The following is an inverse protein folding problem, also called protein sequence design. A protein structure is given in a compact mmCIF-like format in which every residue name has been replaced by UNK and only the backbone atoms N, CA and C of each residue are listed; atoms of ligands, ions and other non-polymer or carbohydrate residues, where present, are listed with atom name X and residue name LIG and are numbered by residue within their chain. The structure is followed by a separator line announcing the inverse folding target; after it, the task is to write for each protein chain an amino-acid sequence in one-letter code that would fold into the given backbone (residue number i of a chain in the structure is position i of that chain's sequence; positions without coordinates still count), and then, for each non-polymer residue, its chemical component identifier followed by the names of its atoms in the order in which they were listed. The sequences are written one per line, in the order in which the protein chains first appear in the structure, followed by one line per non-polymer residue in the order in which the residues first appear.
data_IF_503211307834
#
_entry.id   IF_503211307834
#
_cell.length_a   1.000
_cell.length_b   1.000
_cell.length_c   1.000
_cell.angle_alpha   90.00
_cell.angle_beta   90.00
_cell.angle_gamma   90.00
#
_symmetry.space_group_name_H-M   'P 1'
#
loop_
_entity.id
_entity.type
_entity.pdbx_description
1 polymer ?
#
# COMPACT_ATOMS: atom_id res chain seq x y z
N UNK A 1 -32.19 5.04 -3.04
CA UNK A 1 -31.56 3.74 -3.02
C UNK A 1 -30.29 4.44 -3.98
N UNK A 2 -28.95 4.52 -3.86
CA UNK A 2 -28.19 4.36 -4.70
C UNK A 2 -27.50 3.03 -5.26
N UNK A 3 -27.57 3.03 -6.87
CA UNK A 3 -27.20 1.89 -7.31
C UNK A 3 -25.34 1.95 -7.31
N UNK A 4 -25.21 1.28 -6.99
CA UNK A 4 -23.54 1.14 -6.80
C UNK A 4 -23.16 0.10 -7.51
N UNK A 5 -24.13 -1.15 -8.69
CA UNK A 5 -23.63 -2.20 -9.08
C UNK A 5 -22.84 -1.95 -10.01
N UNK A 6 -23.12 -0.64 -11.19
CA UNK A 6 -22.77 -0.12 -12.33
C UNK A 6 -21.23 0.21 -11.82
N UNK A 7 -21.18 1.11 -10.76
CA UNK A 7 -19.74 1.34 -10.47
C UNK A 7 -18.67 0.47 -10.03
N UNK A 8 -19.70 -0.71 -9.22
CA UNK A 8 -18.28 -1.72 -8.62
C UNK A 8 -17.83 -2.36 -9.72
N UNK A 9 -18.82 -2.80 -10.93
CA UNK A 9 -18.30 -3.29 -12.11
C UNK A 9 -16.83 -2.76 -13.04
N UNK A 10 -17.32 -1.29 -12.98
CA UNK A 10 -16.40 -0.36 -14.06
C UNK A 10 -15.11 -0.64 -12.75
N UNK A 11 -15.23 -0.20 -11.53
CA UNK A 11 -13.96 -0.58 -10.66
C UNK A 11 -13.61 -1.91 -10.66
N UNK A 12 -14.28 -2.56 -10.37
CA UNK A 12 -12.93 -3.87 -10.06
C UNK A 12 -12.35 -4.34 -11.75
N UNK A 13 -12.72 -4.13 -13.39
CA UNK A 13 -12.47 -3.90 -14.26
C UNK A 13 -11.05 -3.24 -14.41
N UNK A 14 -11.50 -1.60 -14.09
CA UNK A 14 -10.05 -0.87 -14.16
C UNK A 14 -8.94 -0.98 -12.44
N UNK A 15 -9.07 -1.42 -11.56
CA UNK A 15 -8.11 -1.93 -10.21
C UNK A 15 -7.55 -3.61 -10.70
N UNK A 16 -7.98 -4.23 -11.69
CA UNK A 16 -7.10 -5.00 -12.03
C UNK A 16 -7.48 -6.51 -11.31
N UNK A 17 -9.54 -6.72 -10.77
CA UNK A 17 -9.60 -7.29 -10.29
C UNK A 17 -9.76 -9.09 -10.89
N UNK A 18 -9.67 -10.37 -10.51
CA UNK A 18 -9.85 -11.08 -11.43
C UNK A 18 -11.40 -11.54 -11.21
N UNK A 19 -11.78 -11.98 -12.60
CA UNK A 19 -13.57 -11.88 -12.85
C UNK A 19 -14.12 -13.05 -11.97
N UNK A 20 -13.19 -14.42 -11.72
CA UNK A 20 -13.65 -15.39 -10.20
C UNK A 20 -13.95 -14.34 -8.99
N UNK A 21 -13.51 -13.21 -8.53
CA UNK A 21 -13.53 -12.82 -7.62
C UNK A 21 -14.95 -11.69 -7.51
N UNK A 22 -15.45 -11.43 -8.87
CA UNK A 22 -16.70 -10.41 -9.28
C UNK A 22 -17.66 -10.55 -8.26
N UNK A 23 -18.22 -12.10 -8.47
CA UNK A 23 -19.63 -12.57 -8.10
C UNK A 23 -19.67 -11.79 -6.43
N UNK A 24 -18.44 -12.29 -5.53
CA UNK A 24 -18.62 -12.22 -4.03
C UNK A 24 -18.93 -10.83 -3.80
N UNK A 25 -18.33 -9.81 -4.63
CA UNK A 25 -18.99 -8.34 -4.35
C UNK A 25 -20.18 -8.13 -4.71
N UNK A 26 -20.56 -8.21 -5.53
CA UNK A 26 -21.30 -8.46 -6.18
C UNK A 26 -23.01 -9.35 -5.61
N UNK A 27 -22.81 -10.06 -5.03
CA UNK A 27 -23.70 -10.39 -4.17
C UNK A 27 -23.83 -10.69 -2.62
N UNK A 28 -22.53 -10.00 -2.03
CA UNK A 28 -22.44 -9.25 -0.92
C UNK A 28 -23.36 -7.57 -1.12
N UNK A 29 -22.77 -7.06 -2.45
CA UNK A 29 -23.75 -5.78 -2.52
C UNK A 29 -25.07 -5.97 -2.76
N UNK A 30 -25.65 -7.18 -3.25
CA UNK A 30 -27.44 -7.47 -3.42
C UNK A 30 -27.70 -7.79 -1.76
N UNK A 31 -26.87 -9.05 -1.18
CA UNK A 31 -27.22 -8.74 -0.11
C UNK A 31 -27.35 -7.93 0.82
N UNK A 32 -26.87 -6.65 1.12
CA UNK A 32 -26.59 -5.45 2.03
C UNK A 32 -27.92 -4.64 1.68
N UNK A 33 -28.09 -4.85 -0.22
CA UNK A 33 -29.07 -3.40 -0.36
C UNK A 33 -30.78 -4.28 -0.64
N UNK A 34 -30.76 -5.35 -0.68
CA UNK A 34 -32.09 -6.35 -0.65
C UNK A 34 -32.45 -6.46 0.68
N UNK A 35 -31.84 -6.14 2.13
CA UNK A 35 -32.22 -5.92 3.11
C UNK A 35 -32.52 -4.40 3.68
N UNK A 36 -33.78 -4.13 4.13
CA UNK A 36 -33.81 -2.87 4.73
C UNK A 36 -32.93 -2.58 5.33
N UNK A 37 -32.61 -3.43 6.61
CA UNK A 37 -32.54 -3.46 7.77
C UNK A 37 -30.68 -3.60 7.62
N UNK A 38 -30.05 -4.01 6.73
CA UNK A 38 -28.72 -4.40 6.68
C UNK A 38 -28.33 -2.42 5.87
N UNK A 39 -29.25 -1.93 4.43
CA UNK A 39 -29.28 -1.27 3.96
C UNK A 39 -29.13 0.38 5.11
N UNK A 40 -29.77 0.08 5.88
CA UNK A 40 -30.15 1.39 6.78
C UNK A 40 -28.97 1.16 7.82
N UNK A 41 -28.49 0.62 8.06
CA UNK A 41 -26.97 0.35 9.07
C UNK A 41 -26.14 0.79 7.98
N UNK A 42 -25.86 0.23 6.92
CA UNK A 42 -24.98 0.67 5.91
C UNK A 42 -25.00 1.75 6.13
N UNK A 43 -26.09 2.74 5.80
CA UNK A 43 -26.44 4.55 5.34
C UNK A 43 -25.64 4.98 6.61
N UNK A 44 -26.24 4.35 7.93
CA UNK A 44 -25.48 4.74 9.30
C UNK A 44 -24.01 4.83 9.35
N UNK A 45 -23.15 3.91 8.83
CA UNK A 45 -22.29 3.71 9.18
C UNK A 45 -21.38 4.81 7.56
N UNK A 46 -22.09 5.03 6.62
CA UNK A 46 -21.75 6.01 5.38
C UNK A 46 -22.02 7.17 6.15
N UNK A 47 -23.27 7.80 6.96
CA UNK A 47 -23.19 9.05 7.30
C UNK A 47 -22.15 9.71 8.96
N UNK A 48 -22.02 8.75 9.30
CA UNK A 48 -20.84 9.18 10.35
C UNK A 48 -19.25 8.97 9.87
N UNK A 49 -19.09 8.28 8.89
CA UNK A 49 -17.67 8.37 7.85
C UNK A 49 -17.90 9.88 7.07
N UNK A 50 -18.78 10.14 6.83
CA UNK A 50 -18.89 11.31 5.99
C UNK A 50 -18.63 12.82 7.26
N UNK A 51 -19.38 12.26 8.53
CA UNK A 51 -18.97 13.42 9.35
C UNK A 51 -17.70 13.76 10.06
N UNK A 52 -17.13 12.49 10.25
CA UNK A 52 -15.94 11.89 11.22
C UNK A 52 -15.00 12.03 10.36
N UNK A 53 -14.54 11.57 9.10
CA UNK A 53 -13.98 10.42 8.09
C UNK A 53 -13.57 9.55 8.76
N UNK A 54 -11.68 9.25 8.58
CA UNK A 54 -11.26 8.05 9.19
C UNK A 54 -10.39 9.09 10.73
N UNK A 55 -11.21 9.54 11.66
CA UNK A 55 -10.83 9.64 12.53
C UNK A 55 -10.77 8.65 13.48
N UNK A 56 -11.94 7.84 13.40
CA UNK A 56 -11.70 6.71 14.52
C UNK A 56 -12.23 5.25 13.24
N UNK A 57 -10.72 5.28 12.68
CA UNK A 57 -10.87 3.72 11.65
C UNK A 57 -10.80 2.55 12.14
N UNK A 58 -10.69 2.10 13.45
CA UNK A 58 -10.84 1.14 14.49
C UNK A 58 -12.61 1.13 14.67
N UNK A 59 -13.42 2.26 14.93
CA UNK A 59 -14.70 2.06 15.27
C UNK A 59 -15.31 1.82 13.72
N UNK A 60 -14.98 2.32 12.82
CA UNK A 60 -15.76 2.50 11.31
C UNK A 60 -15.48 0.80 10.98
N UNK A 61 -14.23 0.08 11.17
CA UNK A 61 -14.15 -1.13 10.49
C UNK A 61 -14.70 -2.11 11.92
N UNK A 62 -14.98 -2.08 12.81
CA UNK A 62 -15.63 -2.55 14.02
C UNK A 62 -17.23 -2.58 13.27
N UNK A 63 -17.32 -1.50 13.51
CA UNK A 63 -19.52 -1.52 12.66
C UNK A 63 -19.08 -2.18 11.71
N UNK A 64 -18.37 -2.17 10.53
CA UNK A 64 -18.60 -3.25 9.52
C UNK A 64 -18.21 -4.50 9.75
N UNK A 65 -17.29 -4.55 10.56
CA UNK A 65 -17.44 -6.50 10.84
C UNK A 65 -18.63 -6.53 11.79
N UNK A 66 -19.64 -5.77 12.45
CA UNK A 66 -20.67 -6.29 13.24
C UNK A 66 -21.58 -6.26 12.09
N UNK A 67 -21.54 -5.72 11.18
CA UNK A 67 -23.01 -5.79 9.96
C UNK A 67 -22.90 -6.86 9.12
N UNK A 68 -20.85 -7.09 9.03
CA UNK A 68 -20.65 -8.35 8.05
C UNK A 68 -21.16 -9.48 8.83
N UNK A 69 -20.97 -9.85 9.98
CA UNK A 69 -21.66 -11.14 10.74
C UNK A 69 -22.63 -11.23 11.18
N UNK A 70 -24.16 -10.38 10.98
CA UNK A 70 -25.16 -10.64 10.63
C UNK A 70 -25.82 -10.78 9.44
N UNK A 71 -24.71 -9.56 8.45
CA UNK A 71 -25.30 -10.39 7.15
C UNK A 71 -24.50 -11.53 6.42
N UNK A 72 -23.85 -12.32 7.11
CA UNK A 72 -23.04 -13.88 6.74
C UNK A 72 -22.25 -13.12 5.58
N UNK A 73 -21.36 -11.92 5.39
CA UNK A 73 -20.65 -11.63 4.57
C UNK A 73 -19.02 -12.06 5.43
N UNK A 74 -17.83 -12.50 4.69
CA UNK A 74 -16.82 -12.33 5.53
C UNK A 74 -16.29 -11.26 5.73
N UNK A 75 -15.76 -10.66 7.25
CA UNK A 75 -15.39 -9.57 7.42
C UNK A 75 -14.47 -8.14 6.30
N UNK A 76 -13.27 -9.44 6.13
CA UNK A 76 -12.10 -8.88 4.78
C UNK A 76 -13.34 -8.21 3.39
N UNK A 77 -13.64 -9.12 3.02
CA UNK A 77 -14.66 -8.76 2.22
C UNK A 77 -15.88 -7.44 2.26
N UNK A 78 -16.42 -7.31 3.57
CA UNK A 78 -16.96 -6.76 3.94
C UNK A 78 -16.43 -5.06 3.98
N UNK A 79 -15.13 -5.18 4.90
CA UNK A 79 -13.82 -4.10 4.65
C UNK A 79 -13.61 -3.69 3.44
N UNK A 80 -13.54 -4.10 2.43
CA UNK A 80 -13.09 -4.33 1.25
C UNK A 80 -13.84 -3.51 0.15
N UNK A 81 -15.36 -4.14 0.26
CA UNK A 81 -16.18 -3.58 -0.37
C UNK A 81 -17.19 -2.03 0.26
N UNK A 82 -16.75 -1.96 1.23
CA UNK A 82 -16.85 -0.74 1.80
C UNK A 82 -15.90 0.30 1.06
N UNK A 83 -14.87 0.03 1.09
CA UNK A 83 -13.85 0.89 0.35
C UNK A 83 -13.98 1.07 -1.31
N UNK A 84 -14.41 0.14 -1.92
CA UNK A 84 -15.00 0.13 -2.90
C UNK A 84 -15.78 0.98 -3.53
N UNK A 85 -17.12 1.16 -2.52
CA UNK A 85 -18.18 2.16 -2.52
C UNK A 85 -17.49 3.19 -2.35
N UNK A 86 -16.81 3.54 -1.61
CA UNK A 86 -16.12 4.89 -1.41
C UNK A 86 -15.48 5.39 -2.07
N UNK A 87 -14.75 4.50 -3.57
CA UNK A 87 -13.81 5.22 -4.62
C UNK A 87 -14.63 5.72 -5.46
N UNK A 88 -15.91 5.81 -5.59
CA UNK A 88 -16.75 6.62 -6.10
C UNK A 88 -16.89 8.47 -6.11
N UNK A 89 -16.84 8.54 -4.33
CA UNK A 89 -16.82 9.89 -3.88
C UNK A 89 -15.37 10.26 -4.10
N UNK A 90 -14.15 9.41 -3.89
CA UNK A 90 -12.72 10.15 -3.69
C UNK A 90 -12.79 10.37 -5.85
N UNK A 91 -13.39 9.89 -5.98
CA UNK A 91 -13.03 9.87 -7.86
C UNK A 91 -13.63 11.28 -8.24
N UNK A 92 -14.41 11.66 -7.57
CA UNK A 92 -15.74 13.04 -7.61
C UNK A 92 -14.47 14.25 -6.96
N UNK A 93 -13.70 13.65 -5.54
CA UNK A 93 -12.48 14.54 -4.71
C UNK A 93 -11.19 15.15 -5.62
N UNK A 94 -10.92 14.08 -6.29
CA UNK A 94 -9.49 14.05 -7.52
C UNK A 94 -9.95 14.93 -8.57
N UNK A 95 -11.16 14.93 -9.19
CA UNK A 95 -11.72 15.91 -10.26
C UNK A 95 -11.43 17.11 -9.35
N UNK A 96 -12.32 17.92 -8.52
CA UNK A 96 -12.26 19.10 -8.08
C UNK A 96 -10.91 19.35 -7.63
N UNK A 97 -10.00 18.78 -7.30
CA UNK A 97 -8.63 19.10 -6.77
C UNK A 97 -7.54 19.24 -7.93
N UNK A 98 -8.78 18.84 -9.05
CA UNK A 98 -7.70 19.03 -10.33
C UNK A 98 -6.06 17.91 -10.71
N UNK A 99 -6.68 16.43 -9.74
CA UNK A 99 -5.94 15.32 -9.69
C UNK A 99 -6.00 15.09 -11.03
N UNK A 100 -4.95 14.04 -11.97
CA UNK A 100 -5.11 14.15 -13.10
C UNK A 100 -6.01 12.03 -13.02
N UNK A 101 -6.81 12.03 -13.73
CA UNK A 101 -7.64 11.01 -13.79
C UNK A 101 -6.68 9.22 -13.59
N UNK A 102 -6.23 9.52 -14.19
CA UNK A 102 -4.78 8.01 -13.80
C UNK A 102 -3.87 8.29 -12.67
N UNK A 103 -3.86 9.37 -11.90
CA UNK A 103 -3.59 8.75 -10.75
C UNK A 103 -4.52 8.54 -9.94
N UNK A 104 -5.37 8.61 -9.62
CA UNK A 104 -7.10 7.90 -9.41
C UNK A 104 -7.02 6.47 -9.55
N UNK A 105 -6.99 6.41 -10.65
CA UNK A 105 -6.95 4.63 -11.32
C UNK A 105 -5.58 3.69 -10.51
N UNK A 106 -4.55 4.43 -10.53
CA UNK A 106 -3.33 4.10 -10.50
C UNK A 106 -3.34 3.71 -9.16
N UNK A 107 -4.22 4.59 -8.15
CA UNK A 107 -4.43 4.49 -6.58
C UNK A 107 -5.36 3.29 -6.70
N UNK A 108 -6.49 3.34 -7.42
CA UNK A 108 -7.25 2.16 -7.02
C UNK A 108 -7.02 0.69 -7.56
N UNK A 109 -5.60 0.59 -7.94
CA UNK A 109 -5.62 -0.56 -8.09
C UNK A 109 -4.58 -1.30 -6.97
N UNK A 110 -4.37 -0.24 -6.22
CA UNK A 110 -3.89 -1.04 -4.42
C UNK A 110 -5.15 -1.66 -3.80
N UNK A 111 -6.37 -1.41 -4.56
CA UNK A 111 -7.73 -2.52 -3.65
C UNK A 111 -7.45 -4.53 -4.55
N UNK A 112 -7.09 -3.71 -5.86
CA UNK A 112 -7.00 -5.20 -6.41
C UNK A 112 -5.33 -5.49 -6.12
N UNK A 113 -4.57 -4.75 -5.89
CA UNK A 113 -3.09 -5.59 -5.26
C UNK A 113 -3.53 -6.42 -3.40
N UNK A 114 -4.65 -5.67 -2.80
CA UNK A 114 -4.57 -6.01 -1.67
C UNK A 114 -5.64 -7.28 -1.53
N UNK A 115 -6.56 -7.56 -2.62
CA UNK A 115 -7.15 -8.42 -2.95
C UNK A 115 -7.01 -9.75 -3.07
N UNK A 116 -5.66 -9.91 -4.03
CA UNK A 116 -4.99 -11.07 -4.37
C UNK A 116 -3.75 -11.38 -3.10
N UNK A 117 -3.69 -10.17 -2.22
CA UNK A 117 -2.64 -10.59 -1.06
C UNK A 117 -3.65 -11.24 0.10
N UNK A 118 -4.92 -11.40 0.14
CA UNK A 118 -5.66 -11.76 1.05
C UNK A 118 -6.53 -12.84 0.45
N UNK A 119 -5.86 -13.17 -0.78
CA UNK A 119 -6.80 -14.44 -1.38
C UNK A 119 -5.50 -15.54 -1.01
N UNK A 120 -4.53 -14.98 -1.22
CA UNK A 120 -3.27 -15.93 -1.10
C UNK A 120 -3.04 -16.10 0.51
N UNK A 121 -3.14 -15.42 1.15
CA UNK A 121 -2.68 -15.35 2.69
C UNK A 121 -4.01 -15.95 3.53
N UNK A 122 -5.08 -15.71 3.68
CA UNK A 122 -6.49 -16.56 3.83
C UNK A 122 -7.18 -16.59 3.12
N UNK A 123 -7.24 -16.89 1.86
CA UNK A 123 -7.82 -17.80 0.69
C UNK A 123 -9.12 -17.21 1.04
N UNK A 124 -9.25 -15.58 0.98
CA UNK A 124 -10.59 -14.72 0.56
C UNK A 124 -10.28 -14.00 -0.11
N UNK A 125 -11.58 -13.63 -0.59
CA UNK A 125 -11.53 -12.27 -1.84
C UNK A 125 -11.99 -10.93 -1.38
N UNK A 126 -11.20 -10.55 -0.20
CA UNK A 126 -11.27 -9.04 0.35
C UNK A 126 -10.02 -8.78 0.76
N UNK A 127 -9.92 -7.91 1.75
CA UNK A 127 -8.74 -7.21 2.63
C UNK A 127 -8.63 -7.30 3.49
N UNK A 128 -7.63 -8.27 4.03
CA UNK A 128 -6.87 -8.46 6.01
C UNK A 128 -6.08 -6.93 6.09
N UNK A 129 -5.99 -6.06 5.71
CA UNK A 129 -5.65 -4.80 5.84
C UNK A 129 -6.07 -3.52 5.16
N UNK A 130 -7.32 -3.80 5.81
CA UNK A 130 -8.01 -2.31 5.23
C UNK A 130 -7.90 -1.07 5.72
N UNK A 131 -7.12 -1.14 7.03
CA UNK A 131 -7.35 0.23 7.52
C UNK A 131 -6.25 1.23 6.82
N UNK A 132 -5.07 0.31 5.80
CA UNK A 132 -3.86 0.64 4.72
C UNK A 132 -4.72 1.45 3.78
N UNK A 133 -5.83 1.32 3.48
CA UNK A 133 -6.90 2.47 2.46
C UNK A 133 -6.84 3.72 2.95
N UNK A 134 -7.17 3.85 4.32
CA UNK A 134 -7.83 5.12 4.78
C UNK A 134 -6.49 6.87 4.27
N UNK A 135 -5.64 6.33 3.91
CA UNK A 135 -4.55 7.26 3.56
C UNK A 135 -4.92 7.76 1.66
N UNK A 136 -4.94 6.58 0.98
CA UNK A 136 -5.84 7.17 -0.05
C UNK A 136 -7.15 7.46 -0.21
N UNK A 137 -7.74 7.68 0.79
CA UNK A 137 -9.58 7.91 0.76
C UNK A 137 -8.86 9.45 1.49
N UNK A 138 -8.40 9.57 2.17
CA UNK A 138 -7.73 10.90 3.07
C UNK A 138 -7.41 11.85 1.82
N UNK A 139 -6.60 11.67 0.47
CA UNK A 139 -6.41 12.29 -0.41
C UNK A 139 -4.94 12.62 0.27
N UNK A 140 -4.21 11.72 1.10
CA UNK A 140 -2.86 11.72 1.46
C UNK A 140 -1.48 10.91 0.61
N UNK A 141 -2.70 9.66 0.46
CA UNK A 141 -1.68 8.67 -0.61
C UNK A 141 -1.88 8.65 -2.07
N UNK A 142 -1.06 9.06 -2.59
CA UNK A 142 -1.06 8.91 -4.16
C UNK A 142 -0.23 7.60 -5.01
N UNK A 143 -0.63 7.08 -5.73
CA UNK A 143 0.50 6.13 -6.62
C UNK A 143 0.85 6.96 -8.14
N UNK A 144 1.87 6.92 -7.85
CA UNK A 144 2.45 7.65 -8.85
C UNK A 144 3.80 6.51 -10.14
N UNK A 145 3.58 5.77 -10.41
CA UNK A 145 3.59 4.94 -11.53
C UNK A 145 4.36 3.34 -10.68
N UNK A 146 5.28 2.73 -10.51
CA UNK A 146 5.71 1.62 -9.65
C UNK A 146 5.18 1.52 -8.03
N UNK A 147 5.75 3.44 -7.79
CA UNK A 147 5.51 3.83 -6.56
C UNK A 147 4.58 4.41 -5.65
N UNK A 148 3.91 4.32 -4.44
CA UNK A 148 3.32 5.13 -4.16
C UNK A 148 3.62 6.29 -2.50
N UNK A 149 3.18 7.39 -2.82
CA UNK A 149 3.82 8.50 -2.34
C UNK A 149 2.65 8.85 -1.40
N UNK A 150 3.28 9.24 -0.11
CA UNK A 150 2.23 9.93 0.94
C UNK A 150 3.60 11.36 1.60
N UNK A 151 2.79 12.38 2.06
CA UNK A 151 3.25 13.62 2.34
C UNK A 151 3.94 13.56 3.81
N UNK A 152 4.46 12.83 4.45
CA UNK A 152 4.58 13.77 5.88
C UNK A 152 5.88 14.24 6.30
N UNK A 153 6.06 14.90 7.28
CA UNK A 153 7.52 15.12 8.67
C UNK A 153 8.24 14.42 8.41
N UNK A 154 9.55 15.04 8.21
CA UNK A 154 10.54 13.78 8.57
C UNK A 154 10.86 13.30 9.73
N UNK A 155 10.85 13.87 10.79
CA UNK A 155 10.30 13.16 12.11
C UNK A 155 11.47 12.33 12.63
N UNK A 156 12.63 12.68 12.78
CA UNK A 156 13.88 12.14 12.61
C UNK A 156 14.84 13.11 13.24
N UNK A 157 16.03 12.74 13.46
CA UNK A 157 17.53 13.54 13.54
C UNK A 157 17.76 14.14 12.20
N UNK A 158 18.22 15.57 12.90
CA UNK A 158 18.33 15.87 11.40
C UNK A 158 19.73 15.59 10.63
N UNK A 159 19.43 15.39 9.40
CA UNK A 159 19.88 14.42 7.77
C UNK A 159 21.02 15.40 7.52
N UNK A 160 22.38 15.37 7.27
CA UNK A 160 23.06 15.96 6.06
C UNK A 160 24.13 15.29 5.43
N UNK A 161 23.81 15.48 4.26
CA UNK A 161 24.86 14.34 3.13
C UNK A 161 24.97 15.54 2.18
N UNK A 162 26.36 15.65 1.32
CA UNK A 162 26.05 16.69 0.11
C UNK A 162 25.78 17.79 0.14
N UNK A 163 25.93 18.89 1.17
CA UNK A 163 25.30 19.85 1.14
C UNK A 163 23.78 19.88 1.35
N UNK A 164 23.25 18.91 1.40
CA UNK A 164 21.72 18.72 1.42
C UNK A 164 21.52 18.62 3.05
N UNK A 165 20.55 19.69 4.13
CA UNK A 165 19.97 19.87 5.39
C UNK A 165 18.84 19.29 5.10
N UNK A 166 18.12 18.05 6.04
CA UNK A 166 16.72 17.89 6.35
C UNK A 166 16.65 17.71 8.04
N UNK A 167 15.95 18.76 8.31
CA UNK A 167 15.66 18.61 9.66
C UNK A 167 14.10 17.74 9.96
N UNK A 168 13.79 17.73 11.27
CA UNK A 168 12.58 16.83 11.48
C UNK A 168 11.48 17.31 10.91
N UNK A 169 11.14 18.64 11.20
CA UNK A 169 9.80 18.94 10.64
C UNK A 169 9.89 19.38 8.89
N UNK A 170 10.80 19.41 8.33
CA UNK A 170 10.73 19.20 7.48
C UNK A 170 9.95 18.25 6.33
N UNK A 171 8.82 18.85 5.16
CA UNK A 171 8.32 18.05 4.34
C UNK A 171 8.83 16.62 4.05
N UNK A 172 8.59 15.82 3.93
CA UNK A 172 9.19 14.69 3.20
C UNK A 172 8.11 13.25 2.70
N UNK A 173 8.22 12.95 1.58
CA UNK A 173 7.47 11.85 0.79
C UNK A 173 7.85 10.56 1.05
N UNK A 174 7.01 9.81 2.05
CA UNK A 174 7.25 8.65 2.39
C UNK A 174 6.61 7.09 1.44
N UNK A 175 7.70 6.81 0.85
CA UNK A 175 7.49 5.64 -0.05
C UNK A 175 7.27 4.59 0.50
N UNK A 176 6.13 3.78 -0.10
CA UNK A 176 5.35 2.91 -0.49
C UNK A 176 5.66 1.52 -1.70
N UNK A 177 5.34 0.38 -1.37
CA UNK A 177 5.97 -0.45 -2.53
C UNK A 177 4.63 -1.31 -2.43
N UNK A 178 3.91 -1.42 -3.51
CA UNK A 178 2.25 -2.07 -3.87
C UNK A 178 3.04 -3.55 -4.19
N UNK A 179 2.32 -4.48 -4.24
CA UNK A 179 2.53 -6.00 -4.99
C UNK A 179 2.11 -5.95 -6.29
N UNK A 180 2.43 -4.59 -7.02
CA UNK A 180 1.98 -4.81 -8.30
C UNK A 180 3.16 -5.08 -9.29
N UNK A 181 3.72 -5.90 -9.23
CA UNK A 181 4.87 -6.75 -10.55
C UNK A 181 6.16 -6.10 -9.69
N UNK A 182 7.38 -6.30 -11.05
CA UNK A 182 8.42 -6.67 -10.21
C UNK A 182 9.11 -5.16 -9.88
N UNK A 183 10.03 -4.65 -9.18
CA UNK A 183 10.86 -3.28 -9.28
C UNK A 183 11.68 -2.90 -9.71
N UNK A 184 11.71 -2.90 -11.10
CA UNK A 184 12.81 -2.62 -11.62
C UNK A 184 13.27 -1.66 -11.77
N UNK A 185 14.91 -1.12 -12.09
CA UNK A 185 14.85 0.69 -11.26
C UNK A 185 14.70 1.51 -12.08
N UNK A 186 14.20 1.20 -13.79
CA UNK A 186 13.98 1.69 -14.70
C UNK A 186 12.10 2.29 -14.22
N UNK A 187 11.26 1.58 -13.45
CA UNK A 187 9.83 1.68 -13.06
C UNK A 187 10.00 2.91 -11.93
N UNK A 188 11.29 2.23 -10.90
CA UNK A 188 11.35 3.22 -9.82
C UNK A 188 11.95 4.63 -9.62
N UNK A 189 12.74 4.68 -10.74
CA UNK A 189 13.38 6.30 -11.26
C UNK A 189 12.23 7.15 -12.43
N UNK A 190 11.36 6.13 -13.06
CA UNK A 190 9.85 6.71 -13.82
C UNK A 190 9.38 6.82 -12.74
N UNK A 191 9.02 6.31 -11.49
CA UNK A 191 8.01 7.24 -10.44
C UNK A 191 8.60 8.19 -9.67
N UNK A 192 9.79 8.18 -9.35
CA UNK A 192 10.95 9.04 -9.09
C UNK A 192 10.22 10.43 -9.86
N UNK A 193 10.24 10.34 -10.91
CA UNK A 193 9.89 11.49 -11.78
C UNK A 193 8.45 11.72 -11.93
N UNK A 194 7.48 11.37 -11.82
CA UNK A 194 6.50 11.39 -11.80
C UNK A 194 6.12 12.15 -10.20
N UNK A 195 6.55 11.65 -9.10
CA UNK A 195 6.31 12.50 -7.78
C UNK A 195 7.11 13.20 -7.67
N UNK A 196 8.23 13.33 -8.68
CA UNK A 196 8.70 15.23 -8.82
C UNK A 196 8.01 16.06 -9.19
N UNK A 197 7.44 15.73 -10.55
CA UNK A 197 6.67 16.50 -11.13
C UNK A 197 5.44 16.82 -10.70
N UNK A 198 4.59 16.14 -9.75
CA UNK A 198 3.53 15.99 -9.30
C UNK A 198 3.60 16.73 -7.63
N UNK A 199 4.74 16.43 -7.00
CA UNK A 199 4.83 17.09 -5.76
C UNK A 199 5.82 18.61 -5.63
N UNK A 200 6.46 18.90 -6.73
CA UNK A 200 7.35 19.73 -6.88
C UNK A 200 6.72 21.43 -6.80
N UNK A 201 5.61 21.85 -7.18
CA UNK A 201 5.30 22.57 -7.45
C UNK A 201 5.04 23.23 -5.97
N UNK A 202 4.83 22.29 -4.94
CA UNK A 202 4.71 22.81 -3.21
C UNK A 202 5.89 22.72 -2.65
N UNK A 203 6.94 22.82 -3.52
CA UNK A 203 8.34 22.97 -2.48
C UNK A 203 9.43 24.03 -2.90
N UNK A 204 9.71 24.67 -2.40
CA UNK A 204 10.55 25.79 -2.41
C UNK A 204 12.11 25.34 -2.54
N UNK A 205 12.07 23.81 -2.65
CA UNK A 205 13.40 23.42 -2.85
C UNK A 205 13.80 22.71 -4.27
N UNK A 206 14.71 22.71 -4.65
CA UNK A 206 14.83 22.27 -6.33
C UNK A 206 15.23 20.46 -6.64
N UNK A 207 15.03 20.21 -5.20
CA UNK A 207 14.95 18.74 -4.87
C UNK A 207 13.73 18.59 -4.65
N UNK A 208 12.96 16.87 -4.53
CA UNK A 208 12.42 16.39 -3.54
C UNK A 208 13.12 15.35 -2.62
N UNK A 209 12.91 15.45 -1.53
CA UNK A 209 13.23 14.15 -0.06
C UNK A 209 12.15 13.20 -0.55
N UNK A 210 12.86 11.93 -1.03
CA UNK A 210 12.19 11.05 -0.49
C UNK A 210 12.45 9.78 0.57
N UNK A 211 11.83 9.54 1.29
CA UNK A 211 12.11 8.58 2.80
C UNK A 211 11.13 7.29 2.43
N UNK A 212 12.06 5.89 2.60
CA UNK A 212 11.31 4.56 3.05
C UNK A 212 11.89 4.13 4.54
N UNK A 213 10.90 3.03 4.88
CA UNK A 213 10.88 2.50 6.48
C UNK A 213 10.61 1.23 5.50
N UNK A 214 11.60 -0.06 5.74
CA UNK A 214 10.81 -0.97 4.68
C UNK A 214 11.95 -2.21 5.09
N UNK A 215 11.21 -3.47 5.28
CA UNK A 215 12.24 -4.54 4.89
C UNK A 215 13.04 -4.58 4.08
N UNK A 216 12.66 -4.11 2.92
CA UNK A 216 13.04 -4.12 1.58
C UNK A 216 14.86 -3.35 1.63
N UNK A 217 14.58 -2.72 2.92
CA UNK A 217 15.78 -1.62 3.05
C UNK A 217 16.85 -2.44 4.24
N UNK A 218 16.55 -3.75 4.74
CA UNK A 218 17.38 -4.57 5.43
C UNK A 218 19.10 -4.21 4.91
N UNK A 219 20.13 -3.71 5.25
CA UNK A 219 21.06 -3.78 4.96
C UNK A 219 22.00 -4.79 4.84
N UNK A 220 21.69 -5.81 5.40
CA UNK A 220 22.51 -7.49 5.65
C UNK A 220 21.43 -8.05 4.19
N UNK A 221 20.72 -7.62 3.33
CA UNK A 221 20.17 -7.85 1.88
C UNK A 221 21.24 -7.77 1.01
N UNK A 222 22.38 -7.58 1.24
CA UNK A 222 23.77 -7.46 0.46
C UNK A 222 24.25 -8.64 0.67
N UNK A 223 24.27 -9.37 1.52
CA UNK A 223 25.26 -9.96 2.34
C UNK A 223 24.28 -11.75 1.60
N UNK A 224 23.02 -12.09 1.35
CA UNK A 224 22.67 -12.63 0.87
C UNK A 224 21.52 -12.70 -0.17
N UNK A 225 21.10 -11.53 -0.66
CA UNK A 225 20.10 -11.50 -1.89
C UNK A 225 21.78 -11.43 -3.07
N UNK A 226 20.67 -12.21 -4.46
CA UNK A 226 21.33 -12.51 -5.30
C UNK A 226 21.73 -11.33 -5.94
N UNK A 227 22.91 -10.68 -6.37
CA UNK A 227 23.36 -9.17 -7.19
C UNK A 227 22.36 -9.01 -8.10
N UNK A 228 21.65 -9.95 -8.77
CA UNK A 228 20.70 -9.62 -10.10
C UNK A 228 19.31 -8.80 -9.50
N UNK A 229 19.28 -9.32 -8.08
CA UNK A 229 18.26 -8.88 -7.05
C UNK A 229 17.79 -7.22 -7.43
N UNK A 230 16.45 -6.61 -7.82
CA UNK A 230 15.85 -5.58 -8.06
C UNK A 230 15.37 -4.96 -6.84
N UNK A 231 15.75 -5.90 -5.19
CA UNK A 231 15.63 -5.48 -3.81
C UNK A 231 17.10 -4.52 -3.85
N UNK A 232 18.21 -4.83 -4.65
CA UNK A 232 19.74 -4.61 -3.68
C UNK A 232 19.61 -3.17 -4.65
N UNK A 233 19.14 -3.25 -6.41
CA UNK A 233 19.41 -1.86 -7.02
C UNK A 233 17.97 -0.81 -6.21
N UNK A 234 17.17 -1.28 -5.25
CA UNK A 234 15.97 -0.44 -5.15
C UNK A 234 16.65 0.12 -3.81
N UNK A 235 17.56 -0.19 -2.84
CA UNK A 235 18.38 -0.20 -1.91
C UNK A 235 19.22 0.91 -2.17
N UNK A 236 19.93 0.54 -3.47
CA UNK A 236 21.05 1.39 -4.11
C UNK A 236 20.35 2.93 -4.20
N UNK A 237 19.47 3.33 -4.62
CA UNK A 237 18.96 4.84 -4.39
C UNK A 237 18.36 5.48 -2.90
N UNK A 238 18.81 4.38 -2.17
CA UNK A 238 18.92 5.49 -0.68
C UNK A 238 19.89 4.83 -0.11
N UNK A 239 20.09 6.57 0.66
CA UNK A 239 20.93 6.73 1.81
C UNK A 239 20.55 5.92 3.12
N UNK A 240 20.75 4.72 3.58
CA UNK A 240 20.30 3.50 4.52
C UNK A 240 21.07 4.39 5.78
N UNK A 241 20.35 5.29 6.39
CA UNK A 241 20.59 5.68 7.90
C UNK A 241 20.61 4.67 9.07
N UNK A 242 19.43 4.02 9.14
CA UNK A 242 19.15 3.13 9.90
C UNK A 242 18.95 1.54 9.24
N UNK A 243 19.06 0.49 10.21
CA UNK A 243 19.36 -0.81 9.94
C UNK A 243 19.13 -1.43 10.85
N UNK A 244 18.21 -2.27 11.26
CA UNK A 244 18.41 -3.46 12.69
C UNK A 244 17.49 -4.23 12.32
N UNK A 245 18.02 -5.61 12.98
CA UNK A 245 17.63 -6.72 13.10
C UNK A 245 16.09 -6.86 13.82
N UNK A 246 15.20 -7.56 13.15
CA UNK A 246 13.66 -7.78 13.81
C UNK A 246 13.20 -8.82 13.19
N UNK A 247 12.14 -9.83 14.21
CA UNK A 247 11.27 -10.88 13.62
C UNK A 247 10.70 -10.36 12.54
N UNK A 248 10.40 -11.56 11.50
CA UNK A 248 9.76 -10.67 10.00
C UNK A 248 8.51 -10.56 10.43
N UNK A 249 7.77 -9.74 10.93
CA UNK A 249 6.68 -9.92 10.98
C UNK A 249 5.36 -9.67 9.90
N UNK A 250 6.28 -9.10 8.80
CA UNK A 250 5.70 -9.14 7.21
C UNK A 250 5.75 -10.60 6.49
N UNK A 251 6.44 -11.87 6.88
CA UNK A 251 6.96 -12.82 6.18
C UNK A 251 5.84 -13.80 5.16
N UNK A 252 4.09 -13.20 5.59
CA UNK A 252 3.47 -13.40 4.67
C UNK A 252 3.69 -12.31 3.37
N UNK A 253 4.54 -11.53 3.11
CA UNK A 253 5.17 -10.76 2.13
C UNK A 253 5.62 -11.64 0.83
N UNK A 254 6.37 -12.58 1.28
CA UNK A 254 7.44 -13.39 0.81
C UNK A 254 6.83 -14.91 0.42
N UNK A 255 6.45 -15.37 1.39
CA UNK A 255 5.70 -16.68 1.79
C UNK A 255 4.12 -16.97 1.66
N UNK A 256 3.50 -15.53 1.63
CA UNK A 256 2.00 -16.00 1.75
C UNK A 256 1.44 -17.06 2.58
N UNK A 257 0.43 -17.62 2.50
CA UNK A 257 -0.12 -18.69 3.72
C UNK A 257 0.53 -19.39 4.28
N UNK A 258 2.19 -19.61 3.98
CA UNK A 258 3.00 -20.67 4.20
C UNK A 258 4.09 -19.54 5.42
N UNK A 259 3.80 -18.45 5.70
CA UNK A 259 4.59 -17.23 6.48
C UNK A 259 4.99 -18.13 8.30
N UNK A 260 4.41 -18.82 8.89
CA UNK A 260 3.77 -19.13 10.07
C UNK A 260 4.75 -20.38 9.80
N UNK A 261 4.87 -20.77 9.12
CA UNK A 261 5.66 -22.66 8.95
C UNK A 261 6.91 -22.42 9.19
N UNK A 262 7.94 -23.49 10.12
CA UNK A 262 8.80 -23.56 9.96
C UNK A 262 9.86 -23.23 8.74
N UNK A 263 11.10 -22.92 8.80
CA UNK A 263 12.33 -22.60 7.64
C UNK A 263 12.05 -24.16 6.63
N UNK A 264 12.16 -25.23 7.66
CA UNK A 264 12.67 -26.23 6.35
C UNK A 264 11.36 -26.37 5.46
N UNK A 265 10.11 -26.16 6.35
CA UNK A 265 8.93 -26.21 5.28
C UNK A 265 8.29 -25.16 4.17
N UNK A 266 9.40 -23.79 4.62
CA UNK A 266 9.10 -22.98 4.09
C UNK A 266 8.53 -22.66 2.15
N UNK A 267 8.11 -22.60 1.45
CA UNK A 267 8.45 -22.38 -0.07
C UNK A 267 9.62 -21.67 -0.51
N UNK A 268 10.15 -22.20 -1.93
CA UNK A 268 10.85 -21.95 -2.03
C UNK A 268 11.62 -21.81 -3.94
N UNK A 269 10.29 -21.57 -4.39
CA UNK A 269 9.86 -22.00 -5.56
C UNK A 269 10.70 -20.60 -6.48
N UNK A 270 10.70 -19.17 -5.83
CA UNK A 270 11.20 -17.96 -6.29
C UNK A 270 12.80 -18.02 -5.42
N UNK A 271 14.03 -17.33 -6.26
CA UNK A 271 15.47 -16.57 -5.46
C UNK A 271 14.97 -16.49 -4.36
N UNK A 272 13.77 -15.24 -3.78
CA UNK A 272 13.84 -14.83 -3.28
C UNK A 272 13.52 -15.67 -2.13
N UNK A 273 12.26 -16.28 -2.22
CA UNK A 273 12.26 -17.16 -0.97
C UNK A 273 13.07 -18.23 -0.92
N UNK A 274 14.08 -18.82 -2.00
CA UNK A 274 15.43 -19.35 -1.65
C UNK A 274 15.62 -18.90 -0.64
N UNK A 275 16.34 -17.58 -0.56
CA UNK A 275 17.56 -16.80 -0.08
C UNK A 275 17.02 -16.62 1.31
N UNK A 276 15.91 -16.06 1.64
CA UNK A 276 14.86 -15.93 3.01
C UNK A 276 15.23 -17.18 3.76
N UNK A 277 14.62 -18.34 3.46
CA UNK A 277 14.38 -19.92 3.62
C UNK A 277 16.29 -20.16 4.40
N UNK A 278 16.81 -19.89 3.34
CA UNK A 278 18.73 -20.84 3.52
C UNK A 278 18.81 -19.44 4.75
N UNK A 279 19.27 -18.14 4.90
CA UNK A 279 19.18 -17.41 5.91
C UNK A 279 18.52 -17.40 7.46
N UNK A 280 16.99 -18.11 7.50
CA UNK A 280 16.27 -18.44 8.22
C UNK A 280 16.79 -19.88 9.06
N UNK A 281 16.84 -21.18 8.14
CA UNK A 281 17.93 -22.15 8.20
C UNK A 281 18.88 -21.92 8.66
N UNK A 282 19.84 -21.33 8.81
CA UNK A 282 21.00 -20.68 9.13
C UNK A 282 20.93 -20.26 10.61
N UNK A 283 19.84 -19.82 10.41
CA UNK A 283 19.56 -19.39 12.48
C UNK A 283 19.55 -17.45 12.28
N UNK A 284 19.82 -17.12 11.14
CA UNK A 284 20.69 -15.23 11.03
C UNK A 284 18.77 -14.84 11.14
N UNK A 285 18.92 -13.89 11.36
CA UNK A 285 18.05 -12.95 11.76
C UNK A 285 17.56 -12.09 10.33
N UNK A 286 16.05 -11.58 10.19
CA UNK A 286 15.71 -10.34 9.06
C UNK A 286 15.95 -9.06 9.80
N UNK A 287 15.33 -8.41 9.14
CA UNK A 287 15.22 -6.69 9.53
C UNK A 287 14.62 -6.12 8.84
N UNK A 288 14.99 -4.73 9.28
CA UNK A 288 14.48 -3.92 8.33
C UNK A 288 15.68 -2.32 8.17
N UNK A 289 15.14 -1.58 7.47
CA UNK A 289 16.24 -0.04 7.13
C UNK A 289 15.12 1.21 6.72
N UNK A 290 15.48 1.71 7.32
CA UNK A 290 15.19 3.61 6.94
C UNK A 290 16.20 4.30 5.99
N UNK A 291 15.89 4.69 4.72
CA UNK A 291 16.23 5.23 4.12
C UNK A 291 16.16 6.60 3.73
N UNK A 292 17.04 7.45 2.76
CA UNK A 292 16.79 8.73 2.73
C UNK A 292 17.14 9.10 0.73
N UNK A 293 16.43 9.51 -0.09
CA UNK A 293 16.31 9.70 -0.95
C UNK A 293 16.61 11.10 -1.46
N UNK A 294 17.70 12.17 -1.87
CA UNK A 294 17.60 13.24 -2.94
C UNK A 294 17.56 12.83 -4.07
N UNK A 295 16.10 13.66 -4.65
CA UNK A 295 15.76 13.36 -6.00
C UNK A 295 15.82 14.65 -6.57
N UNK A 296 16.99 15.34 -7.88
CA UNK A 296 16.24 16.43 -8.27
C UNK A 296 15.45 16.30 -9.69
N UNK A 297 14.89 15.66 -9.41
CA UNK A 297 14.08 15.44 -11.11
C UNK A 297 14.93 14.36 -11.93
N UNK A 298 15.73 14.30 -11.73
CA UNK A 298 16.84 13.47 -12.74
C UNK A 298 17.48 12.44 -12.55
N UNK A 299 18.16 12.99 -11.26
CA UNK A 299 19.03 11.67 -10.46
C UNK A 299 19.15 11.60 -8.88
N UNK A 300 19.59 10.80 -8.10
CA UNK A 300 19.94 11.21 -6.69
C UNK A 300 21.12 11.72 -6.62
N UNK A 301 20.98 12.51 -5.83
CA UNK A 301 22.22 13.75 -5.78
C UNK A 301 23.18 13.41 -3.95
N UNK A 302 22.12 12.64 -3.21
CA UNK A 302 22.58 12.33 -1.67
C UNK A 302 23.62 10.86 -1.96
N UNK A 303 24.23 10.65 -3.16
CA UNK A 303 24.86 9.11 -3.33
C UNK A 303 26.59 9.51 -2.81
#
# INVERSE_FOLDING_TARGET
MIDYSGHLKELMVKAGFPVESWSVFIDADRCLFNSKIFSEKLDDIFIRHKEKRFENKKEMLGALSELSAQAGIHEYTMHLLFFMYLAKDLREEYEKQNIPVEIYLDSMRDLGAKLIECKEVHGVWGSFVASWFTGFFEVDRFALGRLQYEPRTFGRETYEKNGVVVDSDDLVYNIHIPSLGPLTIDSVYDSFRRAYGFFKQKLDKEHIVFVCGSWLLYKEHYDFLPSSSNILKFMDCFDIIESHDNDFGDAWRIFGRFADLPPEQLPHGTSLQKAYRDRLLGGQKTGSGFGVAVFDGEKIINK
#
